data_IF_660277488597
#
_entry.id   IF_660277488597
#
_cell.length_a   1.000
_cell.length_b   1.000
_cell.length_c   1.000
_cell.angle_alpha   90.00
_cell.angle_beta   90.00
_cell.angle_gamma   90.00
#
_symmetry.space_group_name_H-M   'P 1'
#
loop_
_entity.id
_entity.type
_entity.pdbx_description
1 polymer ?
#
# COMPACT_ATOMS: atom_id res chain seq x y z
N UNK A 1 -9.53 15.58 5.47
CA UNK A 1 -8.50 15.12 6.42
C UNK A 1 -7.70 14.36 5.56
N UNK A 2 -6.58 15.26 4.43
CA UNK A 2 -6.09 14.14 3.37
C UNK A 2 -5.23 13.11 4.58
N UNK A 3 -5.01 11.86 3.77
CA UNK A 3 -4.03 11.11 4.46
C UNK A 3 -3.12 10.17 3.25
N UNK A 4 -1.81 10.49 3.57
CA UNK A 4 -0.91 9.49 3.25
C UNK A 4 -0.55 8.52 3.25
N UNK A 5 -0.21 7.28 2.94
CA UNK A 5 -0.02 6.14 2.75
C UNK A 5 1.59 5.90 2.22
N UNK A 6 2.48 5.31 2.96
CA UNK A 6 3.70 4.87 2.91
C UNK A 6 3.59 4.06 2.81
N UNK A 7 4.26 2.71 1.60
CA UNK A 7 4.19 1.25 1.88
C UNK A 7 5.68 0.74 1.80
N UNK A 8 5.95 0.17 2.25
CA UNK A 8 7.49 -0.02 2.31
C UNK A 8 7.61 -1.78 1.69
N UNK A 9 8.09 -2.13 0.80
CA UNK A 9 8.21 -3.53 0.22
C UNK A 9 9.54 -3.83 0.72
N UNK A 10 9.91 -5.38 1.65
CA UNK A 10 11.79 -5.89 1.53
C UNK A 10 11.79 -6.93 0.55
N UNK A 11 12.40 -7.23 -0.03
CA UNK A 11 12.73 -8.31 -1.13
C UNK A 11 14.05 -8.63 -0.17
N UNK A 12 13.85 -10.32 -0.37
CA UNK A 12 14.87 -11.42 -0.11
C UNK A 12 15.98 -11.15 -0.35
N UNK A 13 16.63 -10.45 -1.68
CA UNK A 13 17.69 -9.90 -2.29
C UNK A 13 18.68 -8.46 -1.51
N UNK A 14 17.72 -8.21 -0.38
CA UNK A 14 17.96 -6.85 -0.28
C UNK A 14 17.49 -5.49 -0.88
N UNK A 15 16.45 -5.27 -1.65
CA UNK A 15 15.87 -4.25 -2.30
C UNK A 15 15.06 -4.24 -1.54
N UNK A 16 14.37 -2.91 -1.65
CA UNK A 16 13.53 -1.65 -1.22
C UNK A 16 13.05 -1.05 -1.95
N UNK A 17 11.75 -0.94 -1.49
CA UNK A 17 10.37 -0.28 -2.61
C UNK A 17 9.73 0.47 -1.91
N UNK A 18 9.83 1.96 -1.81
CA UNK A 18 8.40 2.60 -1.12
C UNK A 18 7.79 2.79 -2.49
N UNK A 19 6.56 2.99 -1.82
CA UNK A 19 5.43 3.56 -2.80
C UNK A 19 4.71 4.63 -1.57
N UNK A 20 3.66 5.57 -2.60
CA UNK A 20 3.45 6.53 -1.69
C UNK A 20 2.10 6.59 -2.43
N UNK A 21 1.16 6.32 -1.57
CA UNK A 21 -0.38 6.31 -2.09
C UNK A 21 -0.68 7.31 -1.48
N UNK A 22 -1.60 8.27 -1.60
CA UNK A 22 -2.09 9.29 -1.63
C UNK A 22 -3.93 9.23 -1.47
N UNK A 23 -4.75 9.37 -0.50
CA UNK A 23 -6.18 9.16 -0.56
C UNK A 23 -6.85 10.04 -0.07
N UNK A 24 -7.92 10.78 -0.89
CA UNK A 24 -8.55 12.00 -0.37
C UNK A 24 -9.48 11.28 0.54
N UNK A 25 -9.44 12.01 1.65
CA UNK A 25 -10.52 12.05 3.10
C UNK A 25 -12.33 12.07 2.69
N UNK A 26 -12.40 11.20 1.94
CA UNK A 26 -13.87 10.89 2.09
C UNK A 26 -14.54 9.26 1.38
N UNK A 27 -13.81 8.58 1.42
CA UNK A 27 -14.35 7.03 0.91
C UNK A 27 -14.33 6.16 2.27
N UNK A 28 -15.47 5.08 2.27
CA UNK A 28 -15.92 4.50 3.56
C UNK A 28 -15.00 3.39 3.27
N UNK A 29 -14.30 2.92 2.51
CA UNK A 29 -13.62 1.85 1.26
C UNK A 29 -12.58 2.95 0.71
N UNK A 30 -11.22 2.08 0.71
CA UNK A 30 -10.21 2.51 0.14
C UNK A 30 -9.44 1.39 -0.53
N UNK A 31 -8.86 1.01 -1.31
CA UNK A 31 -8.26 -0.22 -1.87
C UNK A 31 -7.08 0.30 -3.04
N UNK A 32 -5.77 0.07 -3.09
CA UNK A 32 -5.25 0.26 -3.85
C UNK A 32 -4.20 -0.44 -4.54
N UNK A 33 -4.20 -0.75 -5.40
CA UNK A 33 -3.26 -2.47 -6.42
C UNK A 33 -1.75 -1.67 -6.82
N UNK A 34 -1.13 -2.56 -6.75
CA UNK A 34 0.57 -2.55 -7.41
C UNK A 34 0.36 -3.52 -8.01
N UNK A 35 0.78 -3.07 -9.70
CA UNK A 35 0.90 -4.18 -10.73
C UNK A 35 2.35 -4.01 -11.02
N UNK A 36 3.14 -4.94 -11.14
CA UNK A 36 4.27 -4.48 -12.41
C UNK A 36 4.01 -4.95 -13.78
N UNK A 37 4.58 -4.25 -14.45
CA UNK A 37 4.08 -4.17 -16.00
C UNK A 37 4.80 -5.95 -16.77
N UNK A 38 5.01 -6.73 -16.15
CA UNK A 38 5.19 -8.15 -16.65
C UNK A 38 3.95 -9.06 -16.10
N UNK A 39 3.04 -8.78 -14.96
CA UNK A 39 1.75 -9.49 -14.86
C UNK A 39 0.34 -8.97 -15.09
N UNK A 40 -0.07 -9.51 -15.27
CA UNK A 40 -1.84 -8.99 -15.79
C UNK A 40 -2.68 -8.88 -14.53
N UNK A 41 -2.13 -9.55 -13.28
CA UNK A 41 -2.91 -9.10 -12.01
C UNK A 41 -1.42 -8.32 -10.94
N UNK A 42 -2.31 -7.63 -10.24
CA UNK A 42 -1.45 -7.02 -9.27
C UNK A 42 -1.19 -8.36 -8.57
N UNK A 43 0.29 -7.67 -7.95
CA UNK A 43 1.27 -8.44 -7.09
C UNK A 43 1.38 -8.26 -5.66
N UNK A 44 0.03 -6.77 -5.68
CA UNK A 44 -0.21 -6.36 -4.30
C UNK A 44 -1.22 -5.35 -3.76
N UNK A 45 -2.48 -5.93 -3.11
CA UNK A 45 -3.28 -5.29 -2.53
C UNK A 45 -3.95 -4.19 -1.40
N UNK A 46 -3.85 -3.46 -1.07
CA UNK A 46 -3.95 -2.73 0.07
C UNK A 46 -5.72 -2.26 0.31
N UNK A 47 -6.27 -3.07 1.35
CA UNK A 47 -7.42 -2.80 1.85
C UNK A 47 -8.02 -1.98 2.42
N UNK A 48 -8.08 -0.95 2.75
CA UNK A 48 -8.91 -0.09 4.11
C UNK A 48 -9.90 0.03 3.83
N UNK A 49 -11.10 -0.13 5.27
CA UNK A 49 -12.00 0.09 5.49
C UNK A 49 -12.05 0.94 6.77
N UNK A 50 -13.40 1.28 7.56
CA UNK A 50 -13.36 1.61 8.86
C UNK A 50 -13.38 0.46 9.44
N UNK A 51 -13.40 -0.95 9.31
CA UNK A 51 -13.22 -1.95 10.25
C UNK A 51 -12.17 -2.44 10.19
N UNK A 52 -11.79 -2.55 8.84
CA UNK A 52 -10.59 -3.68 8.86
C UNK A 52 -9.35 -2.99 7.78
N UNK A 53 -8.55 -3.47 8.11
CA UNK A 53 -6.85 -3.40 6.97
C UNK A 53 -6.57 -4.46 6.38
N UNK A 54 -6.75 -4.92 5.17
CA UNK A 54 -6.40 -6.17 4.31
C UNK A 54 -4.98 -5.98 3.82
N UNK A 55 -4.63 -7.05 3.71
CA UNK A 55 -3.16 -6.86 2.49
C UNK A 55 -2.64 -8.04 2.26
N UNK A 56 -2.92 -8.43 1.02
CA UNK A 56 -2.83 -9.03 0.23
C UNK A 56 -1.74 -9.09 -0.62
N UNK A 57 -0.63 -10.36 -0.75
CA UNK A 57 0.78 -10.13 -1.62
C UNK A 57 0.81 -11.23 -2.08
N UNK A 58 1.15 -11.34 -3.82
CA UNK A 58 0.84 -12.38 -4.12
C UNK A 58 2.24 -13.04 -4.28
N UNK A 59 3.57 -12.14 -4.34
CA UNK A 59 4.79 -12.67 -4.54
C UNK A 59 5.83 -13.40 -3.69
N UNK A 60 6.27 -14.18 -3.87
CA UNK A 60 7.21 -14.78 -3.10
C UNK A 60 8.41 -14.15 -2.70
N UNK A 61 8.91 -13.12 -3.20
CA UNK A 61 10.09 -12.73 -3.11
C UNK A 61 10.04 -11.29 -1.94
N UNK A 62 8.88 -10.76 -1.32
CA UNK A 62 8.79 -9.78 -0.57
C UNK A 62 8.71 -10.74 0.53
N UNK A 63 9.64 -10.23 1.51
CA UNK A 63 9.18 -10.96 2.82
C UNK A 63 8.76 -10.38 4.12
N UNK A 64 8.48 -9.07 3.69
CA UNK A 64 7.62 -7.89 4.91
C UNK A 64 7.18 -6.41 3.91
N UNK A 65 6.42 -5.92 4.44
CA UNK A 65 5.87 -5.14 4.35
C UNK A 65 5.67 -3.85 5.78
N UNK A 66 5.93 -3.10 5.63
CA UNK A 66 5.37 -1.66 6.35
C UNK A 66 4.53 -0.42 5.63
N UNK A 67 3.63 -0.42 5.91
CA UNK A 67 2.24 0.33 6.06
C UNK A 67 2.06 1.67 6.86
N UNK A 68 3.02 2.92 6.46
CA UNK A 68 2.93 3.83 7.56
C UNK A 68 1.68 4.92 7.18
N UNK A 69 0.75 5.24 7.96
CA UNK A 69 -0.31 6.02 7.74
C UNK A 69 0.17 7.67 8.15
N UNK A 70 0.06 8.92 7.54
CA UNK A 70 0.30 10.03 7.76
C UNK A 70 -0.81 10.41 7.61
N UNK A 71 -1.44 11.44 8.61
CA UNK A 71 -2.70 12.51 8.25
C UNK A 71 -1.54 13.89 7.62
N UNK A 72 -2.25 14.87 6.39
CA UNK A 72 -2.09 15.68 5.83
C UNK A 72 -2.54 16.38 6.58
N UNK A 73 -1.80 17.86 7.48
CA UNK A 73 -2.25 18.84 7.77
C UNK A 73 -2.19 19.87 6.79
N UNK A 74 -3.16 20.49 6.56
CA UNK A 74 -3.18 22.06 5.86
C UNK A 74 -3.30 23.21 6.62
N UNK A 75 -2.05 23.66 6.76
CA UNK A 75 -2.30 25.14 7.50
C UNK A 75 -3.32 26.01 6.51
#
# INVERSE_FOLDING_TARGET
MEYEYKVKFYYNEGHEEEYKIKNNIEQETFTEEISNGFNEKPWYSFTETEHYKTILISTIDVYKVVVEKNTLEFD
#
